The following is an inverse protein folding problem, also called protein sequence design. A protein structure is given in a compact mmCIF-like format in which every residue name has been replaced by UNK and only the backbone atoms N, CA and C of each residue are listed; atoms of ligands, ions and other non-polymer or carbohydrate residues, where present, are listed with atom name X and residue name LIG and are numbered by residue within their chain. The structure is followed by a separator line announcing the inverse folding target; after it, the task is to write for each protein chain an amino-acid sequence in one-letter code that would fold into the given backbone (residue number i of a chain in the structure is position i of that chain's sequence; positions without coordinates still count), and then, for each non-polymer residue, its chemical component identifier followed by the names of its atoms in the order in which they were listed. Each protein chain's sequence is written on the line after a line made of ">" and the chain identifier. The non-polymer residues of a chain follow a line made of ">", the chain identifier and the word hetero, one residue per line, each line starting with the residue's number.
data_IF_728680732772
#
_entry.id   IF_728680732772
#
_cell.length_a   1.000
_cell.length_b   1.000
_cell.length_c   1.000
_cell.angle_alpha   90.00
_cell.angle_beta   90.00
_cell.angle_gamma   90.00
#
_symmetry.space_group_name_H-M   'P 1'
#
loop_
_entity.id
_entity.type
_entity.pdbx_description
1 polymer ?
#
# COMPACT_ATOMS: atom_id res chain seq x y z
N UNK A 1 -23.77 0.21 19.23
CA UNK A 1 -22.59 0.36 18.46
C UNK A 1 -21.62 -0.68 18.98
N UNK A 2 -21.24 -2.12 18.22
CA UNK A 2 -20.77 -3.35 18.16
C UNK A 2 -19.27 -2.77 18.18
N UNK A 3 -18.34 -3.63 19.43
CA UNK A 3 -16.97 -3.28 19.42
C UNK A 3 -16.65 -4.86 18.60
N UNK A 4 -15.47 -4.05 17.93
CA UNK A 4 -14.70 -5.28 17.02
C UNK A 4 -13.38 -6.20 18.24
N UNK A 5 -13.62 -7.25 18.90
CA UNK A 5 -12.35 -8.00 19.47
C UNK A 5 -11.58 -8.33 19.31
N UNK A 6 -10.62 -8.23 19.22
CA UNK A 6 -9.26 -9.19 18.46
C UNK A 6 -8.99 -10.54 19.28
N UNK A 7 -9.30 -11.70 19.53
CA UNK A 7 -9.55 -12.69 20.59
C UNK A 7 -8.06 -13.34 19.94
N UNK A 8 -7.81 -13.78 19.07
CA UNK A 8 -6.49 -14.39 18.55
C UNK A 8 -5.78 -13.84 17.34
N UNK A 9 -4.39 -13.93 17.50
CA UNK A 9 -3.62 -13.35 16.39
C UNK A 9 -2.48 -14.34 15.57
N UNK A 10 -2.07 -14.73 14.86
CA UNK A 10 -0.94 -15.83 14.05
C UNK A 10 -0.18 -14.72 12.97
N UNK A 11 1.14 -14.93 13.13
CA UNK A 11 1.43 -14.46 12.03
C UNK A 11 2.34 -15.06 11.42
N UNK A 12 2.33 -15.10 10.29
CA UNK A 12 3.50 -16.38 9.46
C UNK A 12 4.14 -16.11 7.90
N UNK A 13 5.22 -16.33 7.73
CA UNK A 13 5.33 -15.32 6.49
C UNK A 13 5.67 -16.55 5.43
N UNK A 14 5.33 -16.11 4.09
CA UNK A 14 5.29 -16.70 2.98
C UNK A 14 6.36 -17.61 2.25
N UNK A 15 7.47 -16.96 3.18
CA UNK A 15 8.90 -17.49 2.80
C UNK A 15 9.87 -17.37 4.01
N UNK A 16 10.22 -17.97 4.29
CA UNK A 16 11.82 -18.17 5.49
C UNK A 16 12.91 -18.84 4.92
N UNK A 17 13.34 -18.51 4.75
CA UNK A 17 15.13 -19.04 3.76
C UNK A 17 15.67 -19.86 5.15
N UNK A 18 15.75 -19.44 6.34
CA UNK A 18 16.38 -20.27 7.59
C UNK A 18 15.45 -21.53 8.16
N UNK A 19 14.13 -21.70 7.65
CA UNK A 19 13.23 -22.98 8.06
C UNK A 19 13.42 -23.43 6.78
N UNK A 20 14.01 -23.17 5.13
CA UNK A 20 13.80 -23.53 3.82
C UNK A 20 12.67 -23.42 3.01
N UNK A 21 12.01 -22.82 3.12
CA UNK A 21 10.76 -22.96 2.39
C UNK A 21 10.59 -21.23 1.46
N UNK A 22 9.74 -21.40 0.27
CA UNK A 22 9.45 -20.28 -0.10
C UNK A 22 8.56 -20.25 -0.40
N UNK A 23 7.50 -20.29 -0.25
CA UNK A 23 5.50 -20.02 -1.30
C UNK A 23 5.28 -19.16 -2.52
N UNK A 24 6.19 -18.21 -2.74
CA UNK A 24 6.05 -17.29 -3.53
C UNK A 24 6.73 -17.03 -5.24
N UNK A 25 7.31 -18.43 -5.18
CA UNK A 25 8.20 -19.10 -6.28
C UNK A 25 7.04 -19.42 -7.48
N UNK A 26 7.59 -19.76 -8.90
CA UNK A 26 6.78 -20.11 -9.56
C UNK A 26 6.88 -21.52 -9.69
N UNK A 27 7.76 -22.53 -9.02
CA UNK A 27 7.79 -23.65 -9.57
C UNK A 27 6.83 -23.99 -7.88
N UNK A 28 6.32 -23.12 -7.16
CA UNK A 28 5.48 -24.06 -6.06
C UNK A 28 3.65 -23.66 -6.46
N UNK A 29 3.18 -24.24 -7.03
CA UNK A 29 1.79 -24.37 -7.15
C UNK A 29 0.97 -24.21 -6.32
N UNK A 30 -0.42 -23.64 -6.64
CA UNK A 30 -1.56 -23.13 -5.66
C UNK A 30 -1.87 -24.23 -4.99
N UNK A 31 -1.70 -25.22 -4.99
CA UNK A 31 -2.15 -26.69 -3.69
C UNK A 31 -0.91 -26.44 -2.60
N UNK A 32 0.05 -25.86 -2.77
CA UNK A 32 1.28 -26.10 -1.54
C UNK A 32 1.19 -24.37 -0.98
N UNK A 33 0.60 -23.37 -1.85
CA UNK A 33 0.56 -21.86 -0.87
C UNK A 33 -0.67 -22.05 -0.37
N UNK A 34 -1.98 -22.45 -1.11
CA UNK A 34 -3.26 -22.37 0.04
C UNK A 34 -3.32 -23.21 0.87
N UNK A 35 -2.36 -24.63 1.19
CA UNK A 35 -2.36 -25.65 1.84
C UNK A 35 -1.84 -25.43 2.94
N UNK A 36 -0.67 -24.22 2.48
CA UNK A 36 -0.23 -23.69 3.92
C UNK A 36 -0.91 -22.62 4.81
N UNK A 37 -1.48 -21.83 3.89
CA UNK A 37 -2.68 -20.63 4.56
C UNK A 37 -3.75 -21.80 5.14
N UNK A 38 -4.41 -22.80 4.56
CA UNK A 38 -5.08 -23.61 5.48
C UNK A 38 -4.75 -24.06 6.50
N UNK A 39 -3.72 -24.67 6.62
CA UNK A 39 -2.80 -25.59 7.87
C UNK A 39 -2.60 -23.75 9.00
N UNK A 40 -2.31 -22.91 8.37
CA UNK A 40 -2.05 -22.00 9.49
C UNK A 40 -3.54 -21.05 10.15
N UNK A 41 -4.61 -21.23 9.55
CA UNK A 41 -6.40 -20.99 9.72
C UNK A 41 -6.56 -21.64 10.33
N UNK A 42 -6.02 -23.29 10.50
CA UNK A 42 -6.74 -24.24 11.15
C UNK A 42 -5.90 -24.48 12.25
N UNK A 43 -5.00 -23.59 13.24
CA UNK A 43 -4.23 -23.11 14.01
C UNK A 43 -5.11 -22.08 15.16
N UNK A 44 -5.93 -21.90 14.48
CA UNK A 44 -6.80 -20.55 15.32
C UNK A 44 -8.30 -20.80 15.06
N UNK A 45 -8.28 -21.92 13.99
CA UNK A 45 -9.80 -21.89 14.52
C UNK A 45 -10.86 -23.05 15.38
N UNK A 46 -11.35 -21.97 15.99
CA UNK A 46 -12.35 -22.78 17.26
C UNK A 46 -12.82 -24.36 17.30
N UNK A 47 -12.76 -25.66 17.77
CA UNK A 47 -13.21 -26.51 17.51
C UNK A 47 -14.39 -26.40 18.11
N UNK A 48 -15.79 -27.02 17.05
CA UNK A 48 -17.09 -27.25 17.11
C UNK A 48 -17.63 -25.77 16.71
N UNK A 49 -17.46 -24.85 16.26
CA UNK A 49 -17.37 -23.27 15.85
C UNK A 49 -17.69 -23.01 14.66
N UNK A 50 -18.58 -22.95 13.82
CA UNK A 50 -18.74 -22.62 12.65
C UNK A 50 -18.56 -21.67 12.56
N UNK A 51 -17.35 -20.76 11.94
CA UNK A 51 -16.42 -19.63 11.89
C UNK A 51 -16.56 -19.36 10.05
N UNK A 52 -17.25 -17.84 10.08
CA UNK A 52 -17.09 -17.01 8.84
C UNK A 52 -15.98 -16.30 8.59
N UNK A 53 -15.05 -16.83 7.48
CA UNK A 53 -14.17 -16.13 7.17
C UNK A 53 -13.92 -15.06 5.89
N UNK A 54 -13.57 -13.79 6.50
CA UNK A 54 -13.00 -12.79 5.50
C UNK A 54 -11.26 -12.91 5.25
N UNK A 55 -11.32 -12.95 4.04
CA UNK A 55 -10.03 -13.08 3.21
C UNK A 55 -9.62 -11.85 2.93
N UNK A 56 -8.58 -11.12 3.14
CA UNK A 56 -8.43 -9.80 2.58
C UNK A 56 -6.75 -10.35 1.24
N UNK A 57 -7.19 -10.29 -0.26
CA UNK A 57 -6.22 -10.50 -1.04
C UNK A 57 -6.44 -8.94 -1.83
N UNK A 58 -5.01 -8.72 -1.44
CA UNK A 58 -4.53 -7.33 -2.14
C UNK A 58 -3.74 -7.40 -3.23
N UNK A 59 -4.53 -7.97 -4.50
CA UNK A 59 -4.00 -8.52 -5.70
C UNK A 59 -4.74 -7.91 -6.70
N UNK A 60 -4.80 -7.56 -8.05
CA UNK A 60 -5.84 -7.29 -9.20
C UNK A 60 -6.37 -8.57 -9.46
N UNK A 61 -7.80 -8.16 -9.24
CA UNK A 61 -9.14 -9.28 -9.26
C UNK A 61 -9.99 -8.91 -9.65
N UNK A 62 -10.61 -9.75 -10.36
CA UNK A 62 -11.59 -9.56 -11.28
C UNK A 62 -12.97 -10.31 -10.03
N UNK A 63 -13.92 -9.33 -9.33
CA UNK A 63 -14.60 -9.48 -8.35
C UNK A 63 -16.14 -10.35 -9.33
N UNK A 64 -16.70 -11.03 -8.76
CA UNK A 64 -17.83 -11.98 -9.25
C UNK A 64 -19.07 -11.96 -8.21
N UNK A 65 -18.68 -12.12 -7.29
CA UNK A 65 -19.58 -12.06 -5.94
C UNK A 65 -18.89 -11.88 -4.17
N UNK A 66 -19.34 -11.15 -3.41
CA UNK A 66 -18.66 -10.90 -2.16
C UNK A 66 -17.49 -11.87 -1.72
N UNK A 67 -17.90 -13.37 -2.01
CA UNK A 67 -16.96 -14.05 -1.69
C UNK A 67 -15.95 -15.05 -3.07
N UNK A 68 -16.28 -14.38 -4.37
CA UNK A 68 -15.90 -14.85 -5.33
C UNK A 68 -15.04 -13.73 -5.90
N UNK A 69 -13.55 -14.24 -6.07
CA UNK A 69 -12.78 -12.89 -7.04
C UNK A 69 -11.79 -13.99 -7.83
N UNK A 70 -11.64 -13.61 -9.03
CA UNK A 70 -10.20 -14.09 -9.73
C UNK A 70 -9.39 -13.28 -9.78
N UNK A 71 -8.07 -13.93 -9.72
CA UNK A 71 -6.44 -13.54 -9.80
C UNK A 71 -6.29 -13.10 -11.30
N UNK A 72 -6.30 -11.74 -11.40
CA UNK A 72 -5.80 -11.87 -12.66
C UNK A 72 -4.48 -11.45 -12.81
N UNK A 73 -3.62 -10.89 -11.96
CA UNK A 73 -2.20 -11.47 -12.48
C UNK A 73 -1.76 -11.11 -10.81
N UNK A 74 -0.50 -11.93 -10.77
CA UNK A 74 0.43 -11.52 -9.61
C UNK A 74 1.37 -10.35 -9.57
N UNK A 75 1.21 -9.52 -8.50
CA UNK A 75 2.28 -8.58 -8.34
C UNK A 75 3.00 -8.55 -6.89
N UNK A 76 3.83 -7.54 -6.36
CA UNK A 76 4.63 -7.94 -5.20
C UNK A 76 5.29 -9.24 -5.45
N UNK A 77 6.07 -9.36 -6.52
CA UNK A 77 7.19 -10.19 -6.49
C UNK A 77 6.51 -11.80 -6.23
N UNK A 78 5.34 -11.96 -6.28
CA UNK A 78 4.86 -13.52 -5.87
C UNK A 78 4.05 -13.84 -7.26
N UNK A 79 4.51 -15.39 -7.51
CA UNK A 79 4.63 -15.98 -8.88
C UNK A 79 4.31 -17.34 -9.03
N UNK A 80 3.58 -17.61 -7.83
CA UNK A 80 3.13 -18.94 -7.34
C UNK A 80 2.26 -19.52 -9.05
N UNK A 81 2.65 -20.41 -9.27
CA UNK A 81 1.51 -20.88 -10.82
C UNK A 81 0.52 -21.85 -9.74
N UNK A 82 -0.26 -21.47 -10.87
CA UNK A 82 -2.27 -21.95 -10.84
C UNK A 82 -2.41 -21.33 -10.04
N UNK A 83 -2.58 -20.03 -10.08
CA UNK A 83 -3.67 -19.27 -9.44
C UNK A 83 -4.38 -18.13 -10.34
N UNK A 84 -3.61 -17.16 -10.98
CA UNK A 84 -3.35 -16.36 -11.84
C UNK A 84 -4.90 -17.15 -12.96
N UNK A 85 -5.97 -16.69 -12.82
CA UNK A 85 -7.28 -16.87 -13.57
C UNK A 85 -8.08 -18.02 -13.00
N UNK A 86 -8.03 -18.63 -11.50
CA UNK A 86 -8.73 -19.25 -10.38
C UNK A 86 -9.34 -18.04 -9.77
N UNK A 87 -10.35 -18.91 -9.44
CA UNK A 87 -11.14 -18.11 -8.21
C UNK A 87 -10.59 -18.71 -6.58
N UNK A 88 -9.76 -17.46 -6.30
CA UNK A 88 -9.33 -17.47 -4.63
C UNK A 88 -9.84 -17.91 -3.89
N UNK A 89 -11.28 -17.67 -3.72
CA UNK A 89 -11.92 -18.43 -2.48
C UNK A 89 -12.18 -19.96 -2.52
N UNK A 90 -12.44 -20.21 -4.27
CA UNK A 90 -12.65 -22.13 -4.40
C UNK A 90 -11.01 -22.59 -4.14
N UNK A 91 -9.89 -22.25 -4.36
CA UNK A 91 -8.26 -22.33 -3.86
C UNK A 91 -8.56 -22.94 -2.71
N UNK A 92 -8.85 -21.67 -1.56
CA UNK A 92 -8.88 -21.63 -0.02
C UNK A 92 -10.00 -22.58 0.29
N UNK A 93 -10.87 -22.97 -0.43
CA UNK A 93 -12.16 -24.03 0.63
C UNK A 93 -11.84 -25.20 0.08
N UNK A 94 -10.75 -25.58 -1.24
CA UNK A 94 -10.31 -26.78 -1.38
C UNK A 94 -8.93 -26.98 -0.79
N UNK A 95 -8.50 -26.06 -0.02
CA UNK A 95 -7.30 -26.31 0.48
C UNK A 95 -7.75 -26.45 1.89
N UNK A 96 -8.72 -25.82 2.40
CA UNK A 96 -9.39 -25.89 3.81
C UNK A 96 -9.85 -27.44 3.69
N UNK A 97 -10.52 -27.97 2.89
CA UNK A 97 -11.52 -29.23 2.88
C UNK A 97 -9.77 -30.28 3.08
N UNK A 98 -9.06 -30.14 2.57
CA UNK A 98 -7.92 -31.01 2.11
C UNK A 98 -6.54 -31.09 3.65
N UNK A 99 -7.06 -29.77 4.53
CA UNK A 99 -6.66 -30.03 5.54
C UNK A 99 -7.22 -30.29 6.57
N UNK A 100 -8.53 -30.47 6.36
CA UNK A 100 -9.66 -31.15 7.71
C UNK A 100 -10.37 -29.89 8.37
N UNK A 101 -10.06 -28.45 8.25
CA UNK A 101 -10.64 -27.42 8.70
C UNK A 101 -11.89 -27.12 8.29
N UNK A 102 -12.88 -28.09 8.71
CA UNK A 102 -14.20 -28.18 8.21
C UNK A 102 -15.07 -27.16 9.13
N UNK A 103 -14.78 -26.45 9.64
CA UNK A 103 -15.57 -25.73 10.55
C UNK A 103 -15.08 -23.80 9.78
N UNK A 104 -14.46 -23.66 9.70
CA UNK A 104 -14.18 -22.55 8.38
C UNK A 104 -14.38 -22.34 7.30
N UNK A 105 -15.42 -20.76 7.30
CA UNK A 105 -16.10 -20.82 5.47
C UNK A 105 -15.69 -19.51 5.27
N UNK A 106 -15.05 -19.34 3.83
CA UNK A 106 -14.85 -18.56 3.81
C UNK A 106 -16.33 -17.81 2.45
N UNK A 107 -16.10 -16.72 3.51
CA UNK A 107 -17.95 -16.23 2.97
C UNK A 107 -17.39 -14.17 2.20
N UNK A 108 -16.12 -13.73 2.30
CA UNK A 108 -15.97 -12.57 1.70
C UNK A 108 -14.76 -12.72 1.25
N UNK A 109 -14.21 -11.94 -0.05
CA UNK A 109 -12.55 -11.84 -0.51
C UNK A 109 -13.11 -10.35 -1.12
N UNK A 110 -11.94 -10.04 -0.32
CA UNK A 110 -12.25 -8.39 -0.21
C UNK A 110 -10.84 -7.78 -0.33
N UNK A 111 -10.55 -6.59 -1.64
CA UNK A 111 -9.19 -5.71 -1.09
C UNK A 111 -8.84 -5.24 0.29
N UNK A 112 -7.48 -5.37 0.54
CA UNK A 112 -7.11 -4.29 1.24
C UNK A 112 -7.74 -2.71 1.86
N UNK A 113 -7.57 -1.82 0.70
CA UNK A 113 -8.02 -0.41 0.99
C UNK A 113 -9.82 -0.66 1.17
N UNK A 114 -10.48 -1.79 0.32
CA UNK A 114 -12.08 -1.69 0.68
C UNK A 114 -11.91 -2.51 1.95
N UNK A 115 -11.56 -3.52 3.12
CA UNK A 115 -11.25 -3.46 4.31
C UNK A 115 -11.16 -2.61 4.86
N UNK A 116 -10.38 -1.90 4.85
CA UNK A 116 -9.80 -0.41 5.34
C UNK A 116 -10.79 0.15 5.38
N UNK A 117 -11.98 0.49 4.49
CA UNK A 117 -13.07 1.75 4.46
C UNK A 117 -13.48 0.74 5.53
N UNK A 118 -13.99 -0.23 5.08
CA UNK A 118 -14.99 -1.45 5.76
C UNK A 118 -14.96 -1.38 7.34
N UNK A 119 -13.93 -1.25 7.81
CA UNK A 119 -13.23 -1.04 9.14
C UNK A 119 -13.28 0.12 10.03
N UNK A 120 -12.80 0.92 8.81
CA UNK A 120 -13.55 2.43 9.69
C UNK A 120 -15.07 3.39 9.70
N UNK A 121 -15.53 2.90 8.31
CA UNK A 121 -16.98 2.88 8.55
C UNK A 121 -17.70 2.61 9.36
N UNK A 122 -17.50 1.69 10.12
CA UNK A 122 -18.20 0.47 11.15
C UNK A 122 -18.05 1.49 12.21
N UNK A 123 -17.00 2.28 12.29
CA UNK A 123 -17.24 3.46 13.66
C UNK A 123 -17.25 4.49 13.66
N UNK A 124 -17.29 4.97 12.15
CA UNK A 124 -17.49 6.28 11.76
C UNK A 124 -18.21 6.97 10.44
N UNK A 125 -19.09 6.46 10.31
CA UNK A 125 -20.20 7.02 8.93
C UNK A 125 -19.55 7.59 8.34
N UNK A 126 -18.78 8.97 8.50
CA UNK A 126 -18.44 9.75 7.40
C UNK A 126 -17.22 9.32 6.30
N UNK A 127 -16.74 8.46 6.84
CA UNK A 127 -15.51 7.61 6.21
C UNK A 127 -15.92 6.85 4.89
N UNK A 128 -15.72 7.69 3.98
CA UNK A 128 -16.34 7.65 2.30
C UNK A 128 -15.17 7.19 1.41
N UNK A 129 -13.75 7.37 1.90
CA UNK A 129 -12.55 6.84 0.75
C UNK A 129 -12.09 5.99 2.13
N UNK A 130 -10.99 5.26 1.68
CA UNK A 130 -9.80 4.62 2.13
C UNK A 130 -8.63 4.32 1.16
N UNK A 131 -7.60 4.35 1.88
CA UNK A 131 -6.54 4.20 1.29
C UNK A 131 -5.39 3.53 1.83
N UNK A 132 -4.43 2.73 1.15
CA UNK A 132 -3.01 1.97 1.46
C UNK A 132 -2.46 3.01 0.92
N UNK A 133 -1.12 3.69 1.77
CA UNK A 133 0.10 4.67 1.75
C UNK A 133 1.22 3.99 2.79
N UNK A 134 1.47 2.69 2.11
CA UNK A 134 2.72 1.99 2.76
C UNK A 134 3.57 1.35 1.68
N UNK A 135 4.22 0.10 1.64
CA UNK A 135 4.77 -0.73 0.70
C UNK A 135 4.12 -0.63 -0.63
N UNK A 136 2.91 -0.70 -0.95
CA UNK A 136 2.31 0.05 -2.46
C UNK A 136 1.12 0.78 -2.19
N UNK A 137 0.94 1.92 -2.83
CA UNK A 137 -0.40 2.23 -2.99
C UNK A 137 -1.54 2.07 -3.88
N UNK A 138 -2.92 1.93 -3.14
CA UNK A 138 -3.53 1.77 -3.67
C UNK A 138 -5.25 2.46 -2.93
N UNK A 139 -6.17 2.93 -3.52
CA UNK A 139 -7.45 3.82 -2.87
C UNK A 139 -9.06 3.00 -3.19
N UNK A 140 -9.57 2.98 -2.16
CA UNK A 140 -10.71 2.76 -2.79
C UNK A 140 -12.05 4.06 -2.19
N UNK A 141 -13.65 4.11 -2.27
CA UNK A 141 -14.79 4.81 -1.70
C UNK A 141 -15.97 4.63 -2.25
N UNK A 142 -16.36 4.99 -1.68
CA UNK A 142 -17.93 4.55 -1.35
C UNK A 142 -18.85 5.18 -2.43
N UNK A 143 -18.92 4.66 -3.67
CA UNK A 143 -20.06 5.00 -4.41
C UNK A 143 -21.59 5.24 -4.37
N UNK A 144 -22.03 6.18 -4.41
CA UNK A 144 -23.37 6.28 -3.43
C UNK A 144 -24.45 5.82 -4.66
N UNK A 145 -23.98 5.88 -5.85
CA UNK A 145 -25.06 5.15 -6.49
C UNK A 145 -24.18 4.62 -8.13
N UNK A 146 -23.80 3.55 -8.01
CA UNK A 146 -23.47 2.59 -9.25
C UNK A 146 -24.11 2.74 -10.33
N UNK A 147 -23.16 3.03 -11.75
CA UNK A 147 -23.82 3.15 -12.67
C UNK A 147 -24.90 1.95 -13.37
N UNK A 148 -24.24 0.27 -12.58
CA UNK A 148 -24.68 -0.23 -13.45
C UNK A 148 -26.48 -0.67 -12.78
N UNK A 149 -26.29 -0.25 -11.52
CA UNK A 149 -27.53 -0.73 -10.35
C UNK A 149 -27.87 0.20 -9.58
N UNK A 150 -27.82 0.97 -9.52
CA UNK A 150 -28.07 2.52 -8.69
C UNK A 150 -28.31 2.56 -7.24
N UNK A 151 -27.10 1.11 -6.92
CA UNK A 151 -27.10 0.83 -5.49
C UNK A 151 -26.18 1.60 -5.45
N UNK A 152 -25.88 1.78 -3.70
CA UNK A 152 -24.56 2.30 -2.95
C UNK A 152 -23.30 0.96 -3.47
N UNK A 153 -22.08 1.03 -3.56
CA UNK A 153 -21.28 0.41 -3.50
C UNK A 153 -19.85 1.12 -3.46
N UNK A 154 -18.70 -0.20 -3.17
CA UNK A 154 -17.62 0.43 -2.56
C UNK A 154 -16.33 0.10 -3.95
N UNK A 155 -15.73 1.12 -4.87
CA UNK A 155 -15.34 0.71 -6.01
C UNK A 155 -13.61 0.65 -5.43
N UNK A 156 -12.79 0.01 -5.59
CA UNK A 156 -11.68 -0.83 -5.78
C UNK A 156 -11.11 0.21 -6.80
N UNK A 157 -10.42 1.16 -6.89
CA UNK A 157 -9.77 1.85 -8.16
C UNK A 157 -8.58 1.58 -8.43
N UNK A 158 -7.67 0.72 -7.91
CA UNK A 158 -6.66 0.26 -8.42
C UNK A 158 -5.96 1.79 -8.68
N UNK A 159 -6.06 2.68 -7.62
CA UNK A 159 -5.43 3.89 -8.16
C UNK A 159 -3.37 3.98 -8.62
N UNK A 160 -2.66 2.83 -8.13
CA UNK A 160 -1.77 2.69 -8.23
C UNK A 160 -1.18 2.54 -9.53
N UNK A 161 -2.09 2.10 -10.39
CA UNK A 161 -1.96 2.02 -12.18
C UNK A 161 -2.49 3.20 -12.75
N UNK A 162 -3.07 4.08 -12.51
CA UNK A 162 -2.75 5.59 -13.16
C UNK A 162 -1.53 5.90 -13.79
N UNK A 163 -1.69 5.95 -15.17
CA UNK A 163 -0.65 6.28 -15.70
C UNK A 163 -0.59 8.08 -16.41
N UNK A 164 -2.03 8.55 -16.28
CA UNK A 164 -1.84 9.83 -17.10
C UNK A 164 -1.26 11.27 -16.59
N UNK A 165 0.23 10.58 -15.13
CA UNK A 165 0.68 11.59 -14.58
C UNK A 165 2.23 11.86 -15.58
N UNK A 166 2.79 13.05 -15.23
CA UNK A 166 3.29 13.73 -16.03
C UNK A 166 4.97 12.98 -14.73
N UNK A 167 5.57 12.17 -15.76
CA UNK A 167 6.80 11.55 -15.21
C UNK A 167 8.60 12.52 -15.95
N UNK A 168 9.15 12.58 -14.38
CA UNK A 168 10.90 13.32 -14.12
C UNK A 168 11.52 12.02 -15.29
N UNK A 169 12.66 12.33 -15.58
CA UNK A 169 13.63 11.82 -16.33
C UNK A 169 13.62 10.01 -15.12
N UNK A 170 13.65 10.42 -13.87
CA UNK A 170 14.10 9.73 -12.55
C UNK A 170 13.46 8.73 -12.41
N UNK A 171 12.12 9.37 -12.72
CA UNK A 171 10.58 8.36 -12.44
C UNK A 171 10.36 7.12 -13.66
N UNK A 172 11.18 7.54 -15.04
CA UNK A 172 11.19 6.63 -15.97
C UNK A 172 12.53 5.99 -15.94
N UNK A 173 13.39 6.26 -15.59
CA UNK A 173 14.72 5.33 -15.07
C UNK A 173 14.60 4.54 -14.40
N UNK A 174 13.55 4.59 -13.12
CA UNK A 174 12.87 3.72 -12.42
C UNK A 174 12.05 2.78 -13.04
N UNK A 175 10.95 3.56 -13.68
CA UNK A 175 10.40 2.55 -14.75
C UNK A 175 10.94 1.54 -15.38
N UNK A 176 11.40 1.98 -16.19
CA UNK A 176 12.22 1.41 -17.49
C UNK A 176 13.09 -0.29 -16.63
N UNK A 177 13.67 0.60 -15.45
CA UNK A 177 14.34 -0.56 -14.68
C UNK A 177 13.65 -1.74 -13.72
N UNK A 178 12.51 -1.17 -13.46
CA UNK A 178 11.59 -2.27 -12.78
C UNK A 178 11.13 -3.54 -13.69
N UNK A 179 10.10 -4.41 -12.55
CA UNK A 179 10.14 -5.60 -12.90
C UNK A 179 8.75 -5.62 -14.07
N UNK A 180 7.82 -4.91 -13.64
CA UNK A 180 7.25 -4.25 -15.09
C UNK A 180 6.83 -2.86 -15.69
N UNK A 181 8.06 -2.65 -16.58
CA UNK A 181 7.76 -1.08 -17.30
C UNK A 181 6.50 -0.61 -17.72
N UNK A 182 6.17 0.30 -17.39
CA UNK A 182 4.51 0.99 -17.79
C UNK A 182 3.52 0.59 -17.44
N UNK A 183 3.24 -0.11 -16.00
CA UNK A 183 2.59 -0.49 -15.41
C UNK A 183 2.97 0.11 -14.15
N UNK A 184 1.43 0.71 -12.99
CA UNK A 184 2.08 1.00 -11.93
C UNK A 184 2.44 2.37 -11.91
N UNK A 185 2.34 3.26 -12.88
CA UNK A 185 2.97 4.27 -12.49
C UNK A 185 3.04 5.07 -11.44
N UNK A 186 1.52 5.18 -10.83
CA UNK A 186 1.43 6.24 -9.86
C UNK A 186 2.19 5.93 -8.55
N UNK A 187 1.70 4.53 -8.86
CA UNK A 187 2.43 3.30 -7.05
C UNK A 187 3.93 4.09 -6.98
N UNK A 188 4.72 4.06 -8.07
CA UNK A 188 6.03 3.47 -8.66
C UNK A 188 6.76 5.38 -8.23
N UNK A 189 5.45 6.22 -8.50
CA UNK A 189 6.06 7.72 -8.15
C UNK A 189 5.74 8.06 -6.45
N UNK A 190 4.88 6.97 -5.60
CA UNK A 190 4.09 7.37 -4.47
C UNK A 190 4.83 6.68 -3.48
N UNK A 191 4.78 5.53 -3.51
CA UNK A 191 4.30 4.38 -2.68
C UNK A 191 6.14 4.26 -1.96
N UNK A 192 5.91 4.01 -0.73
CA UNK A 192 7.22 3.63 0.05
C UNK A 192 8.31 2.60 -0.55
N UNK A 193 8.15 1.84 -1.18
CA UNK A 193 9.21 0.74 -1.34
C UNK A 193 9.79 1.66 -2.85
N UNK A 194 8.95 2.83 -4.01
CA UNK A 194 9.86 3.07 -4.68
C UNK A 194 10.46 4.72 -4.20
N UNK A 195 9.98 5.22 -3.03
CA UNK A 195 10.68 7.08 -2.97
C UNK A 195 12.38 6.73 -2.55
N UNK A 196 12.53 5.57 -1.84
CA UNK A 196 13.71 5.51 -1.76
C UNK A 196 15.03 5.23 -3.51
N UNK A 197 13.98 4.29 -4.70
CA UNK A 197 14.61 4.81 -5.37
C UNK A 197 14.76 5.78 -6.43
N UNK A 198 13.59 6.52 -6.37
CA UNK A 198 12.92 7.81 -6.98
C UNK A 198 14.64 8.75 -6.37
N UNK A 199 14.68 8.90 -4.74
CA UNK A 199 15.89 9.73 -4.38
C UNK A 199 17.13 8.69 -4.67
N UNK A 200 17.30 7.80 -5.01
CA UNK A 200 18.47 7.53 -5.92
C UNK A 200 19.22 7.65 -6.44
N UNK A 201 18.24 7.52 -7.67
CA UNK A 201 18.27 8.28 -9.25
C UNK A 201 18.32 10.04 -8.84
N UNK A 202 17.71 10.49 -8.22
CA UNK A 202 17.99 11.71 -8.50
C UNK A 202 19.64 12.04 -7.51
N UNK A 203 19.96 11.55 -7.05
CA UNK A 203 21.09 11.49 -5.82
C UNK A 203 22.16 10.87 -7.03
N UNK A 204 22.10 10.15 -7.98
CA UNK A 204 23.19 9.67 -8.88
C UNK A 204 23.15 10.86 -9.94
N UNK A 205 22.56 11.51 -10.37
CA UNK A 205 22.70 12.94 -10.98
C UNK A 205 23.24 14.35 -10.61
N UNK A 206 23.14 13.68 -9.25
CA UNK A 206 23.48 15.45 -8.69
C UNK A 206 25.32 14.76 -8.61
N UNK A 207 25.50 13.56 -7.89
CA UNK A 207 26.84 13.20 -8.17
C UNK A 207 27.44 13.08 -9.45
N UNK A 208 27.03 12.67 -10.57
CA UNK A 208 26.91 12.62 -11.63
C UNK A 208 27.63 14.20 -12.07
N UNK A 209 26.53 15.37 -11.84
CA UNK A 209 26.74 16.79 -12.14
C UNK A 209 27.91 17.44 -11.16
N UNK A 210 28.43 17.14 -9.79
CA UNK A 210 29.28 17.47 -8.79
C UNK A 210 30.47 17.28 -9.37
N UNK A 211 30.45 15.94 -10.00
CA UNK A 211 31.99 14.74 -10.34
C UNK A 211 31.89 14.23 -8.62
N UNK A 212 31.39 14.10 -8.18
CA UNK A 212 31.47 12.91 -6.74
C UNK A 212 31.45 11.65 -6.35
N UNK A 213 32.63 11.12 -6.45
CA UNK A 213 33.29 9.38 -6.17
C UNK A 213 32.24 8.64 -5.69
N UNK A 214 31.40 9.38 -4.62
CA UNK A 214 30.23 8.81 -3.96
C UNK A 214 28.93 8.10 -4.86
N UNK A 215 29.16 8.91 -5.74
CA UNK A 215 28.15 8.50 -6.98
C UNK A 215 27.84 6.92 -7.59
N UNK A 216 29.27 6.62 -7.11
CA UNK A 216 29.32 5.15 -8.39
C UNK A 216 28.50 3.86 -7.73
N UNK A 217 28.21 4.18 -5.80
CA UNK A 217 27.14 2.77 -5.20
C UNK A 217 26.16 3.63 -5.25
N UNK A 218 26.06 4.74 -5.91
CA UNK A 218 24.20 4.52 -6.67
C UNK A 218 23.87 3.59 -7.51
N UNK A 219 24.64 3.04 -8.42
CA UNK A 219 24.46 2.28 -9.46
C UNK A 219 23.43 0.64 -8.59
N UNK A 220 23.69 0.47 -7.26
CA UNK A 220 23.15 -0.35 -6.99
C UNK A 220 21.36 -0.18 -6.27
N UNK A 221 20.65 -1.00 -7.15
CA UNK A 221 19.31 -0.93 -6.58
C UNK A 221 18.92 -1.16 -5.53
N UNK A 222 18.16 -0.54 -4.49
CA UNK A 222 17.49 -0.78 -3.16
C UNK A 222 19.12 -0.38 -2.00
N UNK A 223 19.40 0.33 -2.53
CA UNK A 223 21.23 0.88 -1.33
C UNK A 223 20.67 1.30 -0.41
N UNK A 224 19.27 2.51 -0.90
CA UNK A 224 18.69 3.66 -0.06
C UNK A 224 17.69 2.59 0.34
N UNK A 225 17.21 3.37 1.32
CA UNK A 225 15.92 2.44 2.10
C UNK A 225 14.75 3.57 2.76
N UNK A 226 13.75 2.92 2.85
CA UNK A 226 12.94 4.01 3.47
C UNK A 226 12.75 4.81 4.84
N UNK A 227 13.61 3.91 5.74
CA UNK A 227 14.30 4.75 7.42
C UNK A 227 15.36 5.05 7.10
N UNK A 228 15.92 5.68 5.68
CA UNK A 228 16.99 6.53 5.58
C UNK A 228 16.61 8.17 5.30
N UNK A 229 14.99 7.77 4.51
CA UNK A 229 14.96 9.10 3.96
C UNK A 229 14.11 9.85 5.25
N UNK A 230 13.62 8.85 6.45
CA UNK A 230 12.94 8.84 7.60
C UNK A 230 13.57 9.58 8.48
N UNK A 231 14.97 9.04 8.66
CA UNK A 231 15.64 10.23 9.52
C UNK A 231 16.21 11.24 8.55
N UNK A 232 16.63 11.16 7.18
CA UNK A 232 16.96 12.38 6.76
C UNK A 232 15.63 13.71 6.92
N UNK A 233 14.59 13.19 6.52
CA UNK A 233 13.48 14.31 7.16
C UNK A 233 13.28 14.62 8.25
N UNK A 234 13.86 13.56 9.11
CA UNK A 234 13.15 13.91 10.56
C UNK A 234 14.76 15.06 11.17
N UNK A 235 15.74 15.09 9.80
CA UNK A 235 17.03 15.81 10.36
C UNK A 235 16.66 17.58 10.35
N UNK A 236 17.35 18.21 11.62
CA UNK A 236 17.22 19.32 12.09
C UNK A 236 19.05 20.19 12.38
N UNK A 237 19.05 21.55 11.90
CA UNK A 237 20.03 21.90 12.51
C UNK A 237 21.60 21.90 11.46
N UNK A 238 22.50 21.12 11.56
CA UNK A 238 23.31 21.03 10.80
C UNK A 238 23.59 19.46 10.38
N UNK A 239 21.98 19.17 10.07
CA UNK A 239 21.81 18.04 9.32
C UNK A 239 22.95 16.47 10.22
N UNK A 240 23.05 16.22 11.00
CA UNK A 240 23.84 15.00 11.50
C UNK A 240 23.47 13.53 11.02
N UNK A 241 22.11 13.37 10.72
CA UNK A 241 21.62 11.99 10.47
C UNK A 241 21.60 12.07 8.75
N UNK A 242 21.56 12.90 8.14
CA UNK A 242 21.94 13.15 6.70
C UNK A 242 23.64 13.16 6.50
N UNK A 243 24.27 13.60 7.21
CA UNK A 243 25.92 13.28 7.24
C UNK A 243 26.05 11.97 7.21
N UNK A 244 25.75 11.38 8.43
CA UNK A 244 25.54 9.92 9.07
C UNK A 244 25.50 9.00 7.49
N UNK A 245 24.35 9.11 7.10
CA UNK A 245 23.72 8.55 6.06
C UNK A 245 24.95 8.92 4.63
N UNK A 246 25.15 10.01 4.11
CA UNK A 246 26.31 10.07 3.16
C UNK A 246 27.67 9.33 3.41
N UNK A 247 28.02 9.28 4.72
CA UNK A 247 29.36 8.50 4.91
C UNK A 247 29.08 7.06 5.22
N UNK A 248 27.81 6.81 5.77
CA UNK A 248 28.04 5.35 5.76
C UNK A 248 27.06 4.71 4.96
N UNK A 249 26.05 5.23 3.88
CA UNK A 249 25.36 4.74 3.16
C UNK A 249 26.14 4.64 1.64
N UNK A 250 26.72 6.25 1.64
CA UNK A 250 27.33 6.60 0.55
C UNK A 250 28.97 6.80 0.38
N UNK A 251 29.52 6.22 1.28
CA UNK A 251 30.89 6.00 1.18
C UNK A 251 31.85 7.51 1.30
N UNK A 252 30.62 8.55 1.50
CA UNK A 252 31.31 10.78 1.16
C UNK A 252 32.24 10.41 2.27
N UNK A 253 33.48 10.81 2.03
CA UNK A 253 34.55 11.03 2.95
C UNK A 253 34.20 13.21 3.00
N UNK A 254 33.81 13.54 2.42
CA UNK A 254 33.75 15.21 3.10
C UNK A 254 32.27 15.26 2.49
N UNK A 255 31.68 16.00 3.16
CA UNK A 255 30.09 16.88 3.14
C UNK A 255 30.24 18.64 3.49
N UNK A 256 30.12 19.27 2.60
CA UNK A 256 30.00 20.19 2.96
C UNK A 256 28.38 20.50 3.17
N UNK A 257 28.00 21.96 3.87
CA UNK A 257 26.62 22.41 4.45
C UNK A 257 25.73 22.10 2.87
N UNK A 258 26.05 22.67 2.16
CA UNK A 258 25.40 23.16 0.63
C UNK A 258 25.23 21.27 0.41
N UNK A 259 25.86 20.61 0.38
CA UNK A 259 25.61 19.50 0.01
C UNK A 259 24.86 18.68 0.57
N UNK A 260 24.94 18.70 2.06
CA UNK A 260 24.07 17.90 2.98
C UNK A 260 22.06 18.88 2.86
N UNK A 261 22.24 19.97 2.52
CA UNK A 261 21.56 20.59 1.94
C UNK A 261 20.62 20.20 1.00
N UNK A 262 21.35 20.03 -0.17
CA UNK A 262 20.76 19.60 -1.66
C UNK A 262 20.16 18.39 -1.21
N UNK A 263 20.81 17.06 -0.24
CA UNK A 263 20.42 15.69 -0.42
C UNK A 263 18.75 16.41 0.61
N UNK A 264 19.26 16.71 1.52
CA UNK A 264 17.86 16.98 2.31
C UNK A 264 16.82 17.25 1.30
N UNK A 265 17.14 18.21 0.44
CA UNK A 265 15.57 19.08 -0.16
C UNK A 265 15.38 17.79 -1.37
N UNK A 266 16.34 17.38 -1.94
CA UNK A 266 15.98 15.83 -2.88
C UNK A 266 14.97 15.11 -1.78
N UNK A 267 15.02 14.50 -0.84
CA UNK A 267 14.18 13.72 -0.07
C UNK A 267 12.61 14.67 -0.01
N UNK A 268 13.41 15.68 0.61
CA UNK A 268 11.78 16.77 0.99
C UNK A 268 10.57 16.80 -0.28
N UNK A 269 11.40 17.09 -1.79
CA UNK A 269 10.53 16.89 -2.86
C UNK A 269 10.07 15.81 -3.08
N UNK A 270 10.74 14.99 -2.88
CA UNK A 270 10.15 13.33 -3.53
C UNK A 270 9.18 13.17 -2.35
N UNK A 271 9.58 13.31 -1.44
CA UNK A 271 8.11 13.31 -0.14
C UNK A 271 6.83 14.16 -0.36
N UNK A 272 7.04 15.14 -0.60
CA UNK A 272 6.21 16.29 -0.77
C UNK A 272 5.19 15.96 -2.01
N UNK A 273 6.32 15.64 -3.17
CA UNK A 273 5.26 15.42 -4.20
C UNK A 273 4.56 14.20 -4.51
N UNK A 274 5.33 12.93 -3.56
CA UNK A 274 4.09 11.78 -3.36
C UNK A 274 3.07 12.23 -2.13
N UNK A 275 3.18 12.72 -1.58
CA UNK A 275 1.93 13.40 -1.00
C UNK A 275 1.05 13.94 -1.47
N UNK A 276 1.54 14.84 -2.20
CA UNK A 276 0.41 15.93 -2.96
C UNK A 276 -0.15 15.15 -4.37
N UNK A 277 0.60 14.31 -4.66
CA UNK A 277 -0.23 12.92 -5.77
C UNK A 277 -1.50 12.06 -5.09
N UNK A 278 -1.02 11.72 -3.77
CA UNK A 278 -1.80 10.35 -2.79
C UNK A 278 -3.21 11.94 -2.70
N UNK A 279 -2.84 13.04 -2.64
CA UNK A 279 -3.74 13.76 -2.20
C UNK A 279 -4.90 14.53 -3.19
N UNK A 280 -4.05 14.38 -4.57
CA UNK A 280 -4.56 14.81 -5.60
C UNK A 280 -5.84 13.56 -6.33
N UNK A 281 -5.37 11.93 -5.64
CA UNK A 281 -6.62 11.48 -5.78
C UNK A 281 -7.36 11.09 -5.07
N UNK A 282 -7.10 11.35 -3.78
CA UNK A 282 -8.54 11.64 -2.76
C UNK A 282 -9.51 13.15 -3.24
N UNK A 283 -8.52 14.15 -4.07
CA UNK A 283 -9.53 15.19 -3.97
C UNK A 283 -10.49 14.58 -5.80
N UNK A 284 -9.90 14.35 -6.19
CA UNK A 284 -10.07 13.49 -7.62
C UNK A 284 -11.93 12.52 -6.81
N UNK A 285 -11.37 11.73 -6.33
CA UNK A 285 -12.56 10.56 -6.06
C UNK A 285 -13.71 11.76 -4.56
N UNK A 286 -13.23 12.70 -3.89
CA UNK A 286 -14.12 13.45 -3.40
C UNK A 286 -14.91 14.47 -4.17
N UNK A 287 -14.54 14.83 -5.51
CA UNK A 287 -15.07 15.92 -6.60
C UNK A 287 -16.19 14.71 -7.25
N UNK A 288 -16.05 13.52 -7.50
CA UNK A 288 -16.58 12.42 -7.69
C UNK A 288 -18.07 12.42 -7.18
N UNK A 289 -18.18 12.05 -5.85
CA UNK A 289 -18.69 11.45 -5.17
C UNK A 289 -19.85 12.65 -4.45
N UNK A 290 -19.11 14.00 -4.00
CA UNK A 290 -19.71 15.21 -4.40
C UNK A 290 -19.17 16.38 -4.44
N UNK A 291 -19.36 16.81 -5.59
CA UNK A 291 -18.87 18.17 -6.26
C UNK A 291 -18.53 19.41 -5.75
N UNK A 292 -19.65 19.52 -4.69
CA UNK A 292 -19.62 20.87 -3.52
C UNK A 292 -18.87 20.92 -2.87
N UNK A 293 -18.56 19.22 -2.35
CA UNK A 293 -18.26 19.05 -0.82
C UNK A 293 -18.91 19.79 0.19
N UNK A 294 -20.43 19.15 0.07
CA UNK A 294 -21.56 19.89 1.12
C UNK A 294 -21.68 19.21 2.44
N UNK A 295 -20.86 17.83 2.78
CA UNK A 295 -20.99 17.14 3.68
C UNK A 295 -18.94 17.20 4.32
N UNK A 296 -19.17 16.73 5.25
CA UNK A 296 -17.86 16.21 6.09
C UNK A 296 -17.59 14.90 5.22
N UNK A 297 -16.34 14.62 5.30
CA UNK A 297 -15.75 13.45 4.36
C UNK A 297 -14.88 13.14 5.11
N UNK A 298 -14.05 11.76 6.00
CA UNK A 298 -13.01 11.08 6.23
C UNK A 298 -12.65 10.19 5.09
N UNK A 299 -11.29 10.41 5.35
CA UNK A 299 -10.58 9.56 4.43
C UNK A 299 -9.51 8.61 5.68
N UNK A 300 -9.84 7.29 5.67
CA UNK A 300 -9.52 6.29 6.46
C UNK A 300 -7.87 6.02 5.46
N UNK A 301 -7.02 6.13 6.48
CA UNK A 301 -5.39 5.77 5.59
C UNK A 301 -4.48 4.75 6.48
N UNK A 302 -4.38 3.62 5.90
CA UNK A 302 -3.54 2.59 6.56
C UNK A 302 -1.68 2.58 5.56
N UNK A 303 -1.03 1.97 6.25
CA UNK A 303 0.47 1.24 5.84
C UNK A 303 1.25 2.68 6.90
N UNK A 304 2.05 2.04 6.26
CA UNK A 304 3.47 2.35 7.30
C UNK A 304 4.28 3.66 6.66
N UNK A 305 3.57 4.12 5.20
CA UNK A 305 4.10 5.21 4.58
C UNK A 305 3.46 6.41 5.42
N UNK A 306 2.18 6.25 5.46
CA UNK A 306 1.45 7.38 6.13
C UNK A 306 1.67 7.19 7.90
N UNK A 307 1.63 6.01 8.48
CA UNK A 307 1.85 6.42 9.91
C UNK A 307 3.46 6.50 10.06
N UNK A 308 4.69 6.88 9.37
CA UNK A 308 5.97 6.73 10.08
C UNK A 308 6.79 7.81 9.45
N UNK A 309 6.92 7.48 7.93
CA UNK A 309 7.39 9.07 7.74
C UNK A 309 6.83 10.20 7.96
N UNK A 310 7.87 11.16 9.05
CA UNK A 310 7.81 12.19 8.96
C UNK A 310 7.29 13.37 8.79
N UNK A 311 6.09 13.96 9.15
CA UNK A 311 5.66 15.05 8.23
C UNK A 311 4.76 14.76 7.19
N UNK A 312 4.85 13.44 6.57
CA UNK A 312 3.72 12.98 5.59
C UNK A 312 2.58 13.41 5.75
N UNK A 313 1.95 12.71 6.93
CA UNK A 313 0.26 13.08 7.11
C UNK A 313 -0.28 14.83 7.14
N UNK A 314 0.99 15.62 7.28
CA UNK A 314 0.59 16.83 7.40
C UNK A 314 0.69 17.59 5.58
N UNK A 315 2.06 16.88 4.75
CA UNK A 315 2.47 16.76 3.26
C UNK A 315 0.38 16.35 2.80
N UNK A 316 0.23 15.41 2.86
CA UNK A 316 -1.08 15.07 2.20
C UNK A 316 -2.23 16.25 2.94
N UNK A 317 -2.46 16.41 3.71
CA UNK A 317 -3.26 17.56 4.16
C UNK A 317 -3.16 18.70 3.66
N UNK A 318 -1.95 19.52 3.37
CA UNK A 318 -1.69 20.41 2.56
C UNK A 318 -2.20 20.64 1.04
N UNK A 319 -1.80 19.24 1.02
CA UNK A 319 -2.03 18.77 -0.47
C UNK A 319 -3.38 19.04 -1.05
N UNK A 320 -4.36 18.38 -0.07
CA UNK A 320 -5.62 18.53 -0.12
C UNK A 320 -6.54 19.84 0.33
N UNK A 321 -5.48 21.09 1.19
CA UNK A 321 -6.12 22.46 0.64
C UNK A 321 -5.32 22.92 -0.74
N UNK A 322 -4.34 22.45 -1.08
CA UNK A 322 -3.96 22.88 -2.49
C UNK A 322 -4.88 22.66 -3.70
N UNK A 323 -5.64 21.82 -3.08
CA UNK A 323 -6.33 21.24 -4.57
C UNK A 323 -8.14 21.38 -3.80
N UNK A 324 -8.35 21.47 -3.51
CA UNK A 324 -9.77 21.79 -2.81
C UNK A 324 -9.62 23.37 -2.35
N UNK A 325 -9.05 23.95 -1.89
CA UNK A 325 -9.31 25.76 -1.39
C UNK A 325 -10.07 25.74 0.16
N UNK A 326 -10.83 26.25 0.10
CA UNK A 326 -11.65 26.32 1.04
C UNK A 326 -12.29 25.38 1.77
N UNK A 327 -12.91 24.37 0.62
CA UNK A 327 -13.86 23.11 0.79
C UNK A 327 -13.15 22.16 1.47
N UNK A 328 -11.84 22.29 1.74
CA UNK A 328 -10.81 21.25 2.52
C UNK A 328 -11.37 21.47 3.67
N UNK A 329 -11.77 22.07 4.07
CA UNK A 329 -12.26 22.18 5.48
C UNK A 329 -13.38 20.72 6.18
N UNK A 330 -13.79 20.46 4.90
CA UNK A 330 -14.78 19.73 5.28
C UNK A 330 -13.94 18.13 5.04
N UNK A 331 -13.13 17.92 4.44
CA UNK A 331 -12.25 16.86 4.17
C UNK A 331 -10.83 16.78 6.25
N UNK A 332 -11.05 15.33 6.03
CA UNK A 332 -10.09 15.22 7.37
C UNK A 332 -9.64 13.59 6.87
N UNK A 333 -8.14 13.17 7.32
CA UNK A 333 -7.91 12.12 7.27
C UNK A 333 -7.41 11.66 9.10
N UNK A 334 -7.67 10.31 9.20
CA UNK A 334 -7.32 9.16 10.08
C UNK A 334 -6.70 8.14 9.76
N UNK A 335 -5.62 7.76 10.73
CA UNK A 335 -4.59 6.79 10.53
C UNK A 335 -5.66 5.16 11.20
N UNK A 336 -6.30 4.22 9.83
CA UNK A 336 -6.73 2.56 10.21
C UNK A 336 -5.70 2.29 10.02
N UNK A 337 -5.58 1.44 11.59
CA UNK A 337 -4.58 0.60 12.15
C UNK A 337 -5.23 -0.87 11.77
N UNK A 338 -4.57 -1.75 10.86
CA UNK A 338 -5.07 -3.34 10.96
C UNK A 338 -6.58 -2.89 10.00
N UNK A 339 -6.60 -2.31 9.47
CA UNK A 339 -8.64 -2.11 9.16
C UNK A 339 -8.82 -3.09 8.32
N UNK A 340 -7.89 -3.54 7.31
CA UNK A 340 -7.99 -4.69 5.82
C UNK A 340 -8.65 -5.48 6.77
N UNK A 341 -7.91 -6.30 7.73
CA UNK A 341 -7.95 -8.05 8.58
C UNK A 341 -9.79 -7.64 9.36
N UNK A 342 -9.68 -6.96 9.69
CA UNK A 342 -10.97 -5.79 10.64
C UNK A 342 -12.03 -6.61 9.53
N UNK A 343 -11.90 -5.40 8.89
CA UNK A 343 -12.75 -4.94 8.29
C UNK A 343 -13.59 -6.14 6.64
N UNK A 344 -12.20 -7.13 6.79
CA UNK A 344 -12.63 -8.33 6.10
C UNK A 344 -13.49 -9.24 6.77
N UNK A 345 -13.10 -9.44 8.27
CA UNK A 345 -14.00 -10.05 9.29
C UNK A 345 -15.37 -9.45 9.48
N UNK A 346 -15.35 -7.99 9.23
CA UNK A 346 -16.88 -6.97 9.18
C UNK A 346 -17.72 -7.74 7.75
N UNK A 347 -17.18 -7.80 6.82
CA UNK A 347 -17.67 -8.37 5.36
C UNK A 347 -18.09 -9.68 5.08
N UNK A 348 -17.57 -10.65 5.91
CA UNK A 348 -17.89 -11.68 6.43
C UNK A 348 -19.11 -12.37 7.29
N UNK A 349 -19.67 -11.20 7.84
CA UNK A 349 -20.61 -11.43 9.13
C UNK A 349 -21.94 -10.54 8.67
N UNK A 350 -21.78 -10.20 7.46
CA UNK A 350 -23.01 -9.12 6.81
C UNK A 350 -23.51 -10.23 5.82
#
# INVERSE_FOLDING_TARGET
>A
QGSCTIQARNRFALKDAAAGYDYTTADVPAEKLFGYIAQQIGQIAQPGVVSPLGHTFSFPCQQFALNRAQLIHWTKEIKTSGVEGQDISALLEAALAKANVTNVRPQAVINDTVGTLLAAAYGQPDVDIASICGTGHNTCYLEPKHPLNGQPMIVNMESGNFDEVPQTKHDRTLDEASDRPGFQKLEKMVSGYYLAEVVRTILADLAEQGGYAWGACLTQRQLIQGRDLDNILADKGDLPATKTFMAERLGATECTPELLAAVKTAVTLVATRSARLVAATFAGALLHIDPKLERRHVIAIDGSLYEKMPGYAAMISEGLRGALGVRAAQVSTILAKDGSGVGAAIAAAV
#
